data_IF_334623927838
#
_entry.id   IF_334623927838
#
_cell.length_a   1.000
_cell.length_b   1.000
_cell.length_c   1.000
_cell.angle_alpha   90.00
_cell.angle_beta   90.00
_cell.angle_gamma   90.00
#
_symmetry.space_group_name_H-M   'P 1'
#
loop_
_entity.id
_entity.type
_entity.pdbx_description
1 polymer ?
#
# COMPACT_ATOMS: atom_id res chain seq x y z
N UNK A 1 -0.65 8.45 11.45
CA UNK A 1 -0.19 8.18 10.62
C UNK A 1 0.01 9.09 9.96
N UNK A 2 0.88 10.32 9.26
CA UNK A 2 0.58 11.60 8.25
C UNK A 2 0.65 10.91 6.95
N UNK A 3 1.39 10.28 6.68
CA UNK A 3 1.06 9.74 4.66
C UNK A 3 1.17 8.06 4.71
N UNK A 4 -0.39 7.72 4.73
CA UNK A 4 -0.11 5.77 4.86
C UNK A 4 -0.11 5.46 3.90
N UNK A 5 0.53 5.86 2.70
CA UNK A 5 0.88 5.55 1.79
C UNK A 5 1.99 4.44 1.72
N UNK A 6 2.98 4.48 2.14
CA UNK A 6 3.86 3.81 2.35
C UNK A 6 3.70 2.52 2.66
N UNK A 7 2.24 2.19 4.07
CA UNK A 7 1.97 1.40 4.64
C UNK A 7 0.80 0.60 3.29
N UNK A 8 0.54 1.25 2.55
CA UNK A 8 -1.09 0.30 1.36
C UNK A 8 0.03 0.00 0.70
N UNK A 9 0.99 0.55 0.21
CA UNK A 9 1.89 0.26 -0.57
C UNK A 9 2.77 -1.53 -0.21
N UNK A 10 3.47 -1.10 0.85
CA UNK A 10 4.02 -2.28 1.59
C UNK A 10 2.90 -3.47 1.51
N UNK A 11 1.40 -3.42 2.18
CA UNK A 11 0.54 -4.08 2.05
C UNK A 11 0.14 -4.68 1.01
N UNK A 12 -0.12 -4.35 -0.41
CA UNK A 12 -0.41 -4.79 -1.61
C UNK A 12 0.66 -5.58 -1.87
N UNK A 13 1.80 -5.44 -1.49
CA UNK A 13 3.27 -6.15 -2.15
C UNK A 13 3.87 -7.18 -1.04
N UNK A 14 3.33 -7.55 -0.25
CA UNK A 14 2.95 -8.63 0.59
C UNK A 14 2.04 -9.07 1.16
N UNK A 15 0.65 -8.53 0.24
CA UNK A 15 -0.02 -9.66 0.15
C UNK A 15 -0.46 -10.35 -0.64
N UNK A 16 -0.06 -11.22 -0.73
CA UNK A 16 0.11 -12.32 -2.37
C UNK A 16 -1.33 -13.05 -2.43
N UNK A 17 -1.93 -13.31 -1.05
CA UNK A 17 -3.06 -13.58 -1.63
C UNK A 17 -4.16 -13.08 -1.77
N UNK A 18 -4.48 -11.87 -1.46
CA UNK A 18 -4.93 -10.74 -2.33
C UNK A 18 -4.50 -9.76 -3.42
N UNK A 19 -3.50 -9.69 -3.55
CA UNK A 19 -2.61 -8.85 -4.62
C UNK A 19 -1.93 -10.15 -5.45
N UNK A 20 -2.49 -11.21 -5.65
CA UNK A 20 -1.10 -12.31 -6.60
C UNK A 20 -0.42 -11.30 -7.55
N UNK A 21 -0.99 -10.55 -8.20
CA UNK A 21 -0.27 -9.76 -9.39
C UNK A 21 0.47 -8.51 -9.32
N UNK A 22 0.75 -8.02 -7.67
CA UNK A 22 1.58 -7.01 -7.43
C UNK A 22 2.86 -7.53 -7.11
N UNK A 23 3.63 -7.41 -8.05
CA UNK A 23 5.16 -8.09 -8.02
C UNK A 23 6.04 -7.21 -7.74
N UNK A 24 5.53 -5.88 -7.87
CA UNK A 24 6.57 -4.01 -7.96
C UNK A 24 5.92 -3.00 -7.48
N UNK A 25 6.51 -2.16 -7.70
CA UNK A 25 5.87 -0.53 -7.92
C UNK A 25 4.78 -0.56 -9.06
N UNK A 26 5.66 -0.86 -10.72
CA UNK A 26 5.34 -0.83 -11.70
C UNK A 26 4.03 -1.40 -11.85
N UNK A 27 3.46 -2.59 -11.18
CA UNK A 27 2.15 -2.97 -11.15
C UNK A 27 0.96 -2.21 -10.39
N UNK A 28 1.25 -0.92 -9.68
CA UNK A 28 0.75 -0.45 -8.69
C UNK A 28 -0.07 1.47 -9.01
N UNK A 29 -0.91 1.47 -9.18
CA UNK A 29 -1.23 2.96 -9.52
C UNK A 29 -1.72 3.37 -8.21
N UNK A 30 -1.40 4.63 -7.61
CA UNK A 30 -1.60 4.93 -6.42
C UNK A 30 -1.92 6.75 -6.35
N UNK A 31 -2.56 6.29 -5.66
CA UNK A 31 -3.22 8.06 -5.51
C UNK A 31 -3.57 8.38 -3.88
N UNK A 32 -2.49 9.43 -3.21
CA UNK A 32 -2.33 9.87 -2.26
C UNK A 32 -2.97 11.16 -2.00
N UNK A 33 -4.09 11.58 -1.20
CA UNK A 33 -4.47 12.63 -0.92
C UNK A 33 -4.31 13.23 0.43
N UNK A 34 -3.57 13.83 0.84
CA UNK A 34 -3.35 14.64 1.69
C UNK A 34 -4.58 15.56 2.50
N UNK A 35 -5.26 15.78 3.76
CA UNK A 35 -5.44 17.09 4.09
C UNK A 35 -4.75 17.79 4.96
N UNK A 36 -4.81 19.11 4.37
CA UNK A 36 -3.56 20.22 4.23
C UNK A 36 -2.60 20.60 5.63
N UNK A 37 -1.10 20.49 5.43
CA UNK A 37 -0.96 21.18 7.15
C UNK A 37 -1.23 22.35 6.89
N UNK A 38 -2.33 22.56 8.51
CA UNK A 38 -2.51 23.89 8.97
C UNK A 38 -1.38 24.58 9.03
N UNK A 39 -1.16 25.59 8.58
CA UNK A 39 -0.11 26.41 8.46
C UNK A 39 0.11 26.31 10.61
N UNK A 40 1.46 26.26 10.72
CA UNK A 40 1.95 26.79 11.78
C UNK A 40 2.82 28.09 10.64
N UNK A 41 2.27 29.17 11.13
CA UNK A 41 2.19 30.09 10.65
C UNK A 41 3.58 30.57 9.77
N UNK A 42 3.46 30.68 8.56
CA UNK A 42 4.80 31.22 7.39
C UNK A 42 4.49 32.74 8.16
N UNK A 43 4.51 33.50 9.34
CA UNK A 43 5.05 34.41 10.57
C UNK A 43 6.72 34.58 9.48
N UNK A 44 6.73 35.73 8.82
CA UNK A 44 7.64 36.02 9.30
C UNK A 44 8.14 36.90 10.39
N UNK A 45 8.14 36.61 11.38
CA UNK A 45 8.11 37.28 12.81
C UNK A 45 9.63 36.35 13.05
N UNK A 46 10.55 37.29 13.34
CA UNK A 46 11.83 36.45 14.18
C UNK A 46 11.30 35.84 15.65
N UNK A 47 12.11 34.56 15.38
CA UNK A 47 11.87 33.48 16.37
C UNK A 47 10.59 33.41 17.24
N UNK A 48 9.80 32.23 17.62
CA UNK A 48 8.32 32.38 18.56
C UNK A 48 9.44 32.68 19.94
N UNK A 49 8.71 33.75 20.57
CA UNK A 49 9.46 34.37 21.86
C UNK A 49 9.13 32.72 22.74
N UNK A 50 8.73 31.54 22.28
CA UNK A 50 8.28 30.88 23.13
C UNK A 50 8.92 29.10 23.10
N UNK A 51 9.17 28.59 23.81
CA UNK A 51 9.55 27.16 23.39
C UNK A 51 8.41 26.48 22.73
N UNK A 52 8.85 25.88 21.29
CA UNK A 52 7.29 24.87 20.92
C UNK A 52 6.96 23.80 22.05
N UNK A 53 5.63 24.05 21.76
CA UNK A 53 4.82 22.95 22.44
C UNK A 53 5.22 21.48 21.86
N UNK A 54 4.69 20.43 22.99
CA UNK A 54 5.15 19.01 22.35
C UNK A 54 4.19 18.78 21.45
N UNK A 55 2.90 19.27 21.27
CA UNK A 55 1.82 19.40 20.25
C UNK A 55 2.10 19.55 18.71
N UNK A 56 2.86 20.99 19.18
CA UNK A 56 3.53 21.54 17.75
C UNK A 56 4.93 20.68 17.38
N UNK A 57 5.71 20.23 17.90
CA UNK A 57 6.72 19.30 17.81
C UNK A 57 6.26 18.38 17.37
N UNK A 58 5.18 17.48 17.82
CA UNK A 58 4.60 16.70 17.35
C UNK A 58 3.85 16.72 15.71
N UNK A 59 3.51 18.20 15.32
CA UNK A 59 2.90 18.02 14.43
C UNK A 59 4.06 17.97 13.31
N UNK A 60 4.65 19.00 13.25
CA UNK A 60 6.09 19.69 12.59
C UNK A 60 6.65 17.74 12.05
N UNK A 61 6.92 17.20 13.48
CA UNK A 61 7.99 15.96 12.84
C UNK A 61 6.84 14.94 12.30
N UNK A 62 5.38 15.00 12.40
CA UNK A 62 4.28 14.13 11.64
C UNK A 62 4.48 14.49 10.24
N UNK A 63 4.18 15.93 9.90
CA UNK A 63 4.46 16.45 8.77
C UNK A 63 5.95 16.40 7.85
N UNK A 64 7.04 15.96 8.64
CA UNK A 64 8.23 15.70 8.12
C UNK A 64 8.42 14.20 7.63
N UNK A 65 7.66 13.62 8.95
CA UNK A 65 7.87 12.16 8.21
C UNK A 65 6.75 12.18 6.96
N UNK A 66 5.43 12.65 7.05
CA UNK A 66 5.06 12.22 5.54
C UNK A 66 5.62 12.58 4.91
N UNK A 67 6.39 14.34 4.51
CA UNK A 67 7.05 14.47 3.66
C UNK A 67 8.63 13.49 2.98
N UNK A 68 9.20 13.01 4.14
CA UNK A 68 10.12 11.86 3.80
C UNK A 68 9.60 10.72 3.06
N UNK A 69 8.54 10.15 3.66
CA UNK A 69 7.58 9.08 2.91
C UNK A 69 7.15 9.63 1.46
N UNK A 70 6.73 10.64 1.05
CA UNK A 70 6.28 11.28 -0.18
C UNK A 70 7.17 11.34 -1.43
N UNK A 71 8.27 12.24 -1.10
CA UNK A 71 9.67 11.50 -1.70
C UNK A 71 10.34 10.98 -1.87
N UNK A 72 10.43 9.42 -0.88
CA UNK A 72 10.87 8.51 -0.74
C UNK A 72 10.11 7.22 -1.85
N UNK A 73 8.49 7.58 -1.82
CA UNK A 73 7.84 7.13 -3.01
C UNK A 73 8.17 7.70 -4.29
N UNK A 74 8.32 8.77 -4.33
CA UNK A 74 8.33 10.00 -5.67
C UNK A 74 9.48 9.36 -6.15
N UNK A 75 10.58 9.05 -5.39
CA UNK A 75 11.83 8.43 -6.08
C UNK A 75 11.61 7.04 -6.34
N UNK A 76 10.62 6.11 -5.50
CA UNK A 76 10.51 4.80 -5.88
C UNK A 76 10.50 4.39 -7.10
N UNK A 77 9.02 5.08 -7.47
CA UNK A 77 8.09 5.29 -8.83
C UNK A 77 9.01 5.98 -10.41
N UNK A 78 10.02 6.64 -9.89
CA UNK A 78 11.40 6.85 -10.52
C UNK A 78 10.34 7.98 -12.49
N UNK A 79 11.24 6.64 -13.05
CA UNK A 79 10.11 7.21 -14.84
C UNK A 79 9.24 7.08 -14.60
N UNK A 80 7.90 6.20 -13.74
CA UNK A 80 6.75 6.73 -13.70
C UNK A 80 5.87 7.83 -12.70
N UNK A 81 6.75 8.83 -12.26
CA UNK A 81 6.35 9.66 -11.21
C UNK A 81 5.36 10.61 -12.37
N UNK A 82 3.81 11.05 -11.75
CA UNK A 82 2.90 11.57 -12.59
C UNK A 82 1.64 10.86 -13.30
N UNK A 83 2.08 9.61 -13.52
CA UNK A 83 1.31 8.62 -14.37
C UNK A 83 0.97 7.20 -12.99
N UNK A 84 1.61 7.15 -12.35
CA UNK A 84 1.49 5.68 -11.26
C UNK A 84 1.90 5.82 -9.94
N UNK A 85 1.89 6.71 -9.28
CA UNK A 85 2.37 7.70 -8.12
C UNK A 85 1.19 9.09 -8.45
N UNK A 86 0.60 9.60 -7.60
CA UNK A 86 0.11 10.87 -7.59
C UNK A 86 -0.05 10.94 -6.29
N UNK A 87 0.30 12.41 -5.82
CA UNK A 87 0.32 12.80 -4.47
C UNK A 87 -0.54 14.01 -4.34
N UNK A 88 -1.71 13.85 -3.87
CA UNK A 88 -2.38 15.46 -3.58
C UNK A 88 -2.52 15.92 -2.14
N UNK A 89 -1.78 17.18 -2.21
CA UNK A 89 -1.83 17.70 -0.49
C UNK A 89 -2.85 18.89 -0.99
N UNK A 90 -3.76 19.18 0.47
CA UNK A 90 -4.62 20.77 0.07
C UNK A 90 -3.42 21.65 0.64
N UNK A 91 -3.22 22.66 -0.22
CA UNK A 91 -2.17 23.78 0.02
C UNK A 91 -2.86 24.78 1.09
N UNK A 92 -1.63 25.65 1.47
CA UNK A 92 -1.96 26.34 2.58
C UNK A 92 -3.30 27.40 2.92
N UNK A 93 -4.19 27.11 1.66
CA UNK A 93 -5.63 27.85 1.83
C UNK A 93 -5.98 27.44 2.34
N UNK A 94 -7.16 28.37 3.50
CA UNK A 94 -7.62 28.11 4.54
C UNK A 94 -8.28 26.66 4.63
N UNK A 95 -8.25 25.81 5.56
CA UNK A 95 -9.21 24.46 6.05
C UNK A 95 -10.68 25.13 5.92
N UNK A 96 -11.58 25.08 4.94
CA UNK A 96 -13.01 25.80 4.72
C UNK A 96 -13.86 25.11 6.09
N UNK A 97 -14.19 26.55 6.83
CA UNK A 97 -14.78 25.85 7.69
C UNK A 97 -16.07 25.71 7.56
N UNK A 98 -16.20 25.47 6.38
CA UNK A 98 -18.25 25.11 5.77
C UNK A 98 -17.89 24.21 4.46
N UNK A 99 -18.89 23.48 4.40
CA UNK A 99 -18.76 22.54 3.19
C UNK A 99 -18.88 23.46 1.92
N UNK A 100 -19.44 24.46 1.91
CA UNK A 100 -20.04 24.92 0.63
C UNK A 100 -18.24 25.53 0.18
N UNK A 101 -17.43 25.96 0.85
CA UNK A 101 -16.24 26.27 0.28
C UNK A 101 -15.12 25.13 0.41
N UNK A 102 -15.38 23.82 0.72
CA UNK A 102 -14.60 22.72 0.12
C UNK A 102 -14.32 22.49 -1.15
N UNK A 103 -15.46 22.72 -1.55
CA UNK A 103 -15.38 22.55 -3.62
C UNK A 103 -14.65 23.39 -4.10
N UNK A 104 -14.97 24.84 -3.73
CA UNK A 104 -14.01 25.84 -4.41
C UNK A 104 -12.81 25.61 -4.06
N UNK A 105 -12.36 25.18 -2.92
CA UNK A 105 -10.73 24.57 -2.21
C UNK A 105 -10.48 23.43 -3.01
N UNK A 106 -11.27 22.62 -3.14
CA UNK A 106 -10.88 21.57 -4.36
C UNK A 106 -10.46 21.87 -5.33
N UNK A 107 -11.20 22.34 -6.13
CA UNK A 107 -11.58 23.41 -7.43
C UNK A 107 -9.81 23.99 -7.75
N UNK A 108 -9.47 24.75 -6.71
CA UNK A 108 -7.98 25.52 -6.49
C UNK A 108 -6.76 24.43 -6.45
N UNK A 109 -7.35 23.80 -5.31
CA UNK A 109 -6.04 22.19 -5.60
C UNK A 109 -5.82 21.71 -6.67
N UNK A 110 -7.00 21.22 -7.52
CA UNK A 110 -7.19 20.66 -8.61
C UNK A 110 -6.08 21.72 -9.71
N UNK A 111 -6.18 22.53 -9.46
CA UNK A 111 -5.82 23.79 -10.22
C UNK A 111 -4.23 23.98 -10.45
N UNK A 112 -3.83 23.39 -9.15
CA UNK A 112 -2.76 23.91 -8.65
C UNK A 112 -1.51 23.08 -9.38
N UNK A 113 0.12 23.25 -9.76
CA UNK A 113 1.19 22.81 -9.88
C UNK A 113 1.70 21.84 -8.61
N UNK A 114 1.91 20.37 -8.36
CA UNK A 114 2.51 20.68 -7.15
C UNK A 114 4.16 20.42 -7.60
N UNK A 115 5.02 20.42 -6.13
CA UNK A 115 6.37 20.37 -6.45
C UNK A 115 6.62 18.66 -6.49
N UNK A 116 7.31 18.46 -7.43
CA UNK A 116 7.61 16.87 -7.50
C UNK A 116 9.43 17.05 -7.17
N UNK A 117 10.31 16.21 -6.43
CA UNK A 117 11.52 16.00 -6.09
C UNK A 117 11.82 15.02 -8.01
N UNK A 118 13.08 15.00 -8.29
CA UNK A 118 13.38 14.58 -8.91
C UNK A 118 14.44 13.70 -9.03
N UNK A 119 14.83 12.50 -9.06
CA UNK A 119 16.51 11.70 -8.85
C UNK A 119 17.36 12.58 -9.59
N UNK A 120 18.58 12.88 -8.53
CA UNK A 120 19.73 13.81 -8.72
C UNK A 120 19.38 15.40 -9.30
N UNK A 121 18.06 15.64 -8.83
CA UNK A 121 18.13 17.39 -9.05
C UNK A 121 17.03 17.83 -8.16
N UNK A 122 17.07 19.53 -7.93
CA UNK A 122 16.20 19.82 -7.03
C UNK A 122 14.94 19.64 -7.02
N UNK A 123 14.25 20.16 -5.98
CA UNK A 123 12.50 20.11 -6.21
C UNK A 123 11.88 21.02 -7.68
N UNK A 124 11.22 20.40 -7.80
CA UNK A 124 10.76 21.02 -9.56
C UNK A 124 9.64 21.39 -9.69
N UNK A 125 8.69 22.18 -9.72
CA UNK A 125 7.37 22.89 -10.54
C UNK A 125 7.01 21.54 -11.35
N UNK A 126 5.80 20.65 -11.20
CA UNK A 126 5.15 19.85 -12.13
C UNK A 126 4.70 20.98 -13.39
N UNK A 127 5.40 20.29 -14.78
CA UNK A 127 4.16 21.11 -15.69
C UNK A 127 3.24 20.69 -15.92
N UNK A 128 2.35 19.83 -15.41
CA UNK A 128 0.81 19.22 -15.50
C UNK A 128 0.27 19.43 -14.05
N UNK A 129 -0.73 20.73 -14.14
CA UNK A 129 -2.10 20.41 -12.79
C UNK A 129 -2.56 19.42 -12.35
N UNK A 130 -2.23 19.51 -10.63
CA UNK A 130 -3.47 17.85 -9.87
C UNK A 130 -4.76 17.32 -10.89
N UNK A 131 -5.27 18.57 -11.42
CA UNK A 131 -6.37 18.13 -12.83
C UNK A 131 -5.96 16.72 -13.41
N UNK A 132 -4.75 17.33 -13.95
CA UNK A 132 -4.30 16.74 -15.35
C UNK A 132 -3.90 15.11 -14.68
N UNK A 133 -3.14 15.42 -14.13
CA UNK A 133 -2.39 14.22 -13.52
C UNK A 133 -3.89 12.70 -13.30
N UNK A 134 -4.49 13.58 -11.95
CA UNK A 134 -6.05 13.00 -11.48
C UNK A 134 -6.38 12.31 -13.15
N UNK A 135 -6.80 12.87 -13.94
CA UNK A 135 -7.42 12.34 -15.63
C UNK A 135 -6.51 11.24 -16.09
N UNK A 136 -4.92 11.39 -16.02
CA UNK A 136 -4.14 10.55 -16.81
C UNK A 136 -3.86 9.03 -15.66
N UNK A 137 -4.25 9.26 -14.61
CA UNK A 137 -4.50 8.38 -13.29
C UNK A 137 -5.68 7.63 -13.69
N UNK A 138 -6.43 8.25 -13.86
CA UNK A 138 -8.46 7.59 -14.14
C UNK A 138 -8.50 7.11 -15.26
N UNK A 139 -7.43 7.61 -16.77
CA UNK A 139 -7.57 6.77 -17.64
C UNK A 139 -6.74 5.27 -17.81
N UNK A 140 -5.73 5.42 -16.85
CA UNK A 140 -5.27 4.19 -16.44
C UNK A 140 -5.94 2.96 -15.84
N UNK A 141 -6.56 3.88 -15.09
CA UNK A 141 -7.57 2.98 -14.30
C UNK A 141 -8.79 2.15 -14.93
N UNK A 142 -9.26 2.79 -15.65
CA UNK A 142 -10.25 2.47 -17.03
C UNK A 142 -9.98 1.23 -17.94
N UNK A 143 -8.34 1.79 -17.94
CA UNK A 143 -7.68 0.92 -19.18
C UNK A 143 -7.26 -0.64 -18.15
N UNK A 144 -7.17 -0.44 -17.36
CA UNK A 144 -6.66 -1.45 -16.19
C UNK A 144 -8.26 -2.32 -15.89
N UNK A 145 -9.48 -1.53 -15.97
CA UNK A 145 -10.94 -2.44 -15.48
C UNK A 145 -11.19 -2.80 -16.88
N UNK A 146 -10.96 -2.21 -18.05
CA UNK A 146 -11.25 -2.85 -19.35
C UNK A 146 -10.53 -4.38 -19.54
N UNK A 147 -9.19 -4.10 -19.12
CA UNK A 147 -8.38 -5.36 -19.43
C UNK A 147 -8.70 -6.63 -19.00
N UNK A 148 -9.12 -5.92 -16.92
CA UNK A 148 -9.37 -7.39 -16.00
C UNK A 148 -11.19 -7.79 -16.60
N UNK A 149 -11.27 -7.34 -17.10
CA UNK A 149 -13.04 -7.40 -17.90
C UNK A 149 -12.94 -8.48 -19.34
N UNK A 150 -11.79 -8.05 -19.72
CA UNK A 150 -11.40 -9.35 -20.82
C UNK A 150 -10.46 -10.59 -20.39
N UNK A 151 -9.53 -10.65 -19.54
CA UNK A 151 -9.33 -11.36 -18.70
C UNK A 151 -9.90 -12.49 -18.30
N UNK A 152 -9.72 -13.63 -18.38
CA UNK A 152 -9.98 -14.71 -17.60
C UNK A 152 -9.67 -15.13 -16.35
N UNK A 153 -8.41 -14.64 -16.12
CA UNK A 153 -7.76 -14.78 -14.98
C UNK A 153 -8.04 -14.10 -13.80
N UNK A 154 -8.16 -14.33 -12.50
CA UNK A 154 -9.26 -13.73 -11.26
C UNK A 154 -8.74 -12.55 -10.95
N UNK A 155 -9.15 -11.56 -10.69
CA UNK A 155 -8.97 -10.20 -10.51
C UNK A 155 -8.11 -9.91 -8.39
N UNK A 156 -8.73 -11.27 -7.74
CA UNK A 156 -8.40 -11.23 -6.18
C UNK A 156 -8.56 -12.79 -5.97
N UNK A 157 -8.07 -13.16 -5.37
CA UNK A 157 -8.25 -14.47 -5.16
C UNK A 157 -9.08 -14.49 -3.28
N UNK A 158 -10.70 -14.06 -3.76
CA UNK A 158 -11.11 -13.75 -2.62
C UNK A 158 -11.04 -15.08 -1.35
N UNK A 159 -10.64 -14.79 0.27
CA UNK A 159 -10.51 -16.00 0.85
C UNK A 159 -12.10 -16.68 0.86
N UNK A 160 -11.95 -17.95 0.41
CA UNK A 160 -13.06 -18.82 0.61
C UNK A 160 -12.86 -19.16 2.43
N UNK A 161 -13.52 -18.85 3.18
CA UNK A 161 -13.69 -18.70 4.36
C UNK A 161 -14.73 -20.22 4.20
N UNK A 162 -13.93 -21.52 4.07
CA UNK A 162 -14.62 -22.56 3.81
C UNK A 162 -15.71 -22.52 5.38
N UNK A 163 -16.68 -22.69 5.54
CA UNK A 163 -17.24 -23.59 6.19
C UNK A 163 -16.83 -24.92 6.45
N UNK A 164 -16.03 -25.73 7.46
CA UNK A 164 -15.40 -27.07 7.04
C UNK A 164 -16.65 -27.65 6.98
N UNK A 165 -17.26 -28.48 5.56
CA UNK A 165 -17.57 -29.15 5.38
C UNK A 165 -17.06 -30.30 6.30
N UNK A 166 -17.77 -30.76 7.34
CA UNK A 166 -17.43 -32.22 7.77
C UNK A 166 -17.67 -33.66 7.26
N UNK A 167 -16.71 -33.28 6.29
CA UNK A 167 -16.74 -35.11 5.28
C UNK A 167 -16.07 -35.74 6.47
N UNK A 168 -16.81 -36.70 6.82
CA UNK A 168 -16.53 -37.92 7.58
C UNK A 168 -16.22 -39.17 7.01
N UNK A 169 -14.52 -38.99 6.87
CA UNK A 169 -13.78 -40.57 6.56
C UNK A 169 -13.98 -41.23 7.66
N UNK A 170 -15.08 -41.61 7.31
CA UNK A 170 -14.37 -43.66 7.56
C UNK A 170 -13.24 -44.26 7.09
N UNK A 171 -12.73 -45.16 8.25
CA UNK A 171 -11.75 -45.56 7.70
C UNK A 171 -12.29 -47.07 7.48
N UNK A 172 -11.92 -47.49 6.21
CA UNK A 172 -11.74 -48.49 5.77
C UNK A 172 -10.83 -49.14 5.03
N UNK A 173 -9.16 -49.79 5.17
CA UNK A 173 -8.50 -50.57 4.48
C UNK A 173 -8.60 -51.40 4.10
N UNK A 174 -8.56 -51.69 2.81
CA UNK A 174 -8.29 -53.58 2.19
C UNK A 174 -7.73 -53.01 1.22
N UNK A 175 -6.19 -53.77 1.36
CA UNK A 175 -5.62 -54.28 -0.04
C UNK A 175 -4.98 -55.32 0.67
N UNK A 176 -4.75 -56.34 -0.49
CA UNK A 176 -3.93 -57.44 0.23
C UNK A 176 -3.92 -58.66 -0.59
N UNK A 177 -3.86 -58.98 -2.01
CA UNK A 177 -3.67 -60.22 -3.26
C UNK A 177 -2.85 -61.11 -2.28
N UNK A 178 -2.75 -62.16 -2.09
CA UNK A 178 -1.58 -63.02 -1.87
C UNK A 178 -1.15 -64.31 -0.86
N UNK A 179 -1.73 -65.40 -0.71
CA UNK A 179 -1.79 -66.90 -0.73
C UNK A 179 0.13 -67.21 0.04
N UNK A 180 -0.14 -67.99 1.10
CA UNK A 180 0.36 -68.79 2.05
C UNK A 180 1.89 -68.45 2.61
N UNK A 181 1.53 -69.26 3.87
CA UNK A 181 2.78 -70.05 4.88
C UNK A 181 3.82 -69.82 5.21
N UNK A 182 3.87 -70.29 6.80
CA UNK A 182 4.87 -70.75 7.90
C UNK A 182 5.32 -69.78 8.09
N UNK A 183 4.96 -69.21 9.59
CA UNK A 183 5.63 -69.80 10.85
C UNK A 183 7.22 -69.14 11.10
N UNK A 184 7.77 -68.71 11.92
CA UNK A 184 7.29 -68.67 13.59
C UNK A 184 8.10 -68.29 14.63
N UNK A 185 7.86 -67.77 15.54
CA UNK A 185 8.47 -67.12 16.56
C UNK A 185 9.28 -65.47 16.87
N UNK A 186 8.37 -65.32 17.89
CA UNK A 186 9.32 -64.33 18.85
C UNK A 186 10.49 -64.52 19.61
N UNK A 187 11.12 -63.19 19.13
CA UNK A 187 10.60 -62.80 20.98
C UNK A 187 11.86 -61.45 21.23
N UNK A 188 11.34 -60.70 21.81
CA UNK A 188 11.58 -59.22 22.33
C UNK A 188 13.25 -59.67 22.96
N UNK A 189 14.22 -58.75 23.73
CA UNK A 189 13.87 -57.33 23.84
C UNK A 189 15.26 -56.53 23.52
N UNK A 190 15.30 -54.95 24.10
CA UNK A 190 16.69 -54.91 24.93
C UNK A 190 17.48 -53.78 23.62
N UNK A 191 16.90 -52.45 24.15
CA UNK A 191 18.13 -51.21 24.63
C UNK A 191 19.80 -51.50 24.51
N UNK A 192 20.48 -50.63 23.57
CA UNK A 192 21.16 -49.81 24.04
C UNK A 192 21.89 -48.32 23.38
N UNK A 193 22.43 -47.67 24.41
CA UNK A 193 22.81 -46.31 23.93
C UNK A 193 24.24 -46.50 23.37
N UNK A 194 24.68 -45.60 23.13
CA UNK A 194 25.65 -44.70 22.60
C UNK A 194 26.96 -45.57 21.75
N UNK A 195 27.01 -44.65 20.79
CA UNK A 195 28.64 -43.79 20.79
C UNK A 195 29.17 -42.66 19.91
N UNK A 196 29.14 -41.72 20.63
CA UNK A 196 30.35 -40.74 19.90
C UNK A 196 29.77 -39.55 18.43
#
# INVERSE_FOLDING_TARGET
MCNPAGTAITHALHNKQEFPLATGVDDLLVLSIGAGASAANGSSTPMPARSPSPRELARVTAEGVADMVDESLGMAFGRARGSNYVRIQAGKALVPIRTDEASVAAEAMLAQRNVESVLFRERRLSERTNAEKVDALAAELVKEQERRRRSPLPNVAIKQVGTPARLSSATTASSGTGTARTASTMPSPASWESRR
#
